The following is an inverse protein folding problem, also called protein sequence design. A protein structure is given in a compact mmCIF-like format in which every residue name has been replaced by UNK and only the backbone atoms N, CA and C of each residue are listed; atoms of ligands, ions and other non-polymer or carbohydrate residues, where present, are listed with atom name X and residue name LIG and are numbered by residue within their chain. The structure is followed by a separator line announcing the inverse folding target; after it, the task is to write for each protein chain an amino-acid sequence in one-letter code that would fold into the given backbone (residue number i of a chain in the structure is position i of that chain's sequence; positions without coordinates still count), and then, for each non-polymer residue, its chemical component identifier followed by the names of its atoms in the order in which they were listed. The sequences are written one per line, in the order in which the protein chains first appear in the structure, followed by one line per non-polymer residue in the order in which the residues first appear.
data_IF_096837806636
#
_entry.id   IF_096837806636
#
_cell.length_a   1.000
_cell.length_b   1.000
_cell.length_c   1.000
_cell.angle_alpha   90.00
_cell.angle_beta   90.00
_cell.angle_gamma   90.00
#
_symmetry.space_group_name_H-M   'P 1'
#
loop_
_entity.id
_entity.type
_entity.pdbx_description
1 polymer ?
#
# COMPACT_ATOMS: atom_id res chain seq x y z
N UNK A 1 2.99 4.85 12.08
CA UNK A 1 1.78 5.13 11.60
C UNK A 1 2.22 6.05 10.31
N UNK A 2 3.21 6.01 9.50
CA UNK A 2 3.52 6.90 8.40
C UNK A 2 2.74 6.20 7.02
N UNK A 3 1.82 5.17 6.81
CA UNK A 3 1.88 4.15 6.10
C UNK A 3 1.00 4.25 4.67
N UNK A 4 -0.13 5.21 5.79
CA UNK A 4 -1.03 5.58 4.79
C UNK A 4 -0.33 6.67 3.74
N UNK A 5 -0.03 6.65 2.23
CA UNK A 5 0.24 7.82 1.79
C UNK A 5 -0.57 8.18 1.51
N UNK A 6 -0.58 10.11 1.85
CA UNK A 6 -2.11 10.67 1.92
C UNK A 6 -2.32 11.21 0.16
N UNK A 7 -1.55 10.76 -0.58
CA UNK A 7 -1.97 10.34 -2.49
C UNK A 7 -2.69 9.22 -2.33
N UNK A 8 -2.78 8.28 -1.69
CA UNK A 8 -2.89 6.92 -1.85
C UNK A 8 -4.65 7.17 -1.55
N UNK A 9 -4.63 7.97 0.13
CA UNK A 9 -5.94 8.29 0.42
C UNK A 9 -6.74 8.70 -0.20
N UNK A 10 -6.55 10.10 -1.16
CA UNK A 10 -6.43 11.15 -2.28
C UNK A 10 -7.25 10.20 -3.39
N UNK A 11 -6.40 9.60 -3.83
CA UNK A 11 -6.66 8.62 -5.22
C UNK A 11 -8.25 7.25 -4.49
N UNK A 12 -8.33 7.05 -3.80
CA UNK A 12 -8.92 6.84 -3.29
C UNK A 12 -10.63 7.37 -3.28
N UNK A 13 -10.24 8.42 -2.33
CA UNK A 13 -11.10 9.63 -2.08
C UNK A 13 -12.02 9.94 -3.78
N UNK A 14 -11.27 10.41 -4.10
CA UNK A 14 -11.28 10.51 -5.90
C UNK A 14 -12.46 9.29 -6.40
N UNK A 15 -11.97 8.46 -6.53
CA UNK A 15 -12.42 7.45 -7.31
C UNK A 15 -13.01 7.06 -6.70
N UNK A 16 -13.90 7.30 -5.44
CA UNK A 16 -14.83 6.81 -4.67
C UNK A 16 -16.29 7.70 -5.23
N UNK A 17 -15.96 9.31 -4.86
CA UNK A 17 -16.61 10.35 -5.24
C UNK A 17 -17.02 10.14 -6.85
N UNK A 18 -16.56 9.69 -7.69
CA UNK A 18 -16.59 9.62 -9.21
C UNK A 18 -17.53 8.65 -9.44
N UNK A 19 -17.07 7.52 -8.80
CA UNK A 19 -17.89 6.13 -8.90
C UNK A 19 -19.50 6.34 -8.10
N UNK A 20 -19.30 7.14 -7.13
CA UNK A 20 -21.11 8.29 -6.51
C UNK A 20 -21.44 8.68 -7.73
N UNK A 21 -20.86 9.57 -8.17
CA UNK A 21 -21.01 10.55 -9.16
C UNK A 21 -21.63 9.79 -10.75
N UNK A 22 -20.99 8.42 -10.76
CA UNK A 22 -21.68 7.39 -12.30
C UNK A 22 -22.82 7.12 -11.73
N UNK A 23 -22.85 6.36 -10.71
CA UNK A 23 -23.96 5.62 -9.89
C UNK A 23 -25.29 6.21 -9.78
N UNK A 24 -25.24 7.66 -9.76
CA UNK A 24 -26.27 8.75 -9.72
C UNK A 24 -26.62 9.08 -11.24
N UNK A 25 -25.85 9.40 -12.31
CA UNK A 25 -26.10 10.08 -13.39
C UNK A 25 -26.35 8.87 -14.32
N UNK A 26 -26.09 7.64 -14.30
CA UNK A 26 -25.78 6.47 -15.48
C UNK A 26 -26.79 5.31 -14.75
N UNK A 27 -27.63 6.00 -13.95
CA UNK A 27 -28.25 4.10 -13.26
C UNK A 27 -27.71 3.47 -13.04
N UNK A 28 -28.28 2.20 -12.34
CA UNK A 28 -27.93 1.49 -11.00
C UNK A 28 -27.40 -0.21 -12.17
N UNK A 29 -27.44 0.24 -13.87
CA UNK A 29 -27.76 -0.97 -14.56
C UNK A 29 -27.09 -1.05 -15.81
N UNK A 30 -27.03 0.39 -16.05
CA UNK A 30 -25.73 0.32 -16.97
C UNK A 30 -24.50 -0.14 -17.48
N UNK A 31 -23.43 -0.18 -16.13
CA UNK A 31 -22.26 -0.49 -16.27
C UNK A 31 -21.77 -1.01 -14.77
N UNK A 32 -22.99 -0.77 -14.06
CA UNK A 32 -22.18 -0.81 -12.94
C UNK A 32 -21.03 -2.19 -12.06
N UNK A 33 -21.41 -3.38 -12.39
CA UNK A 33 -20.06 -4.28 -12.52
C UNK A 33 -18.86 -3.86 -12.86
N UNK A 34 -18.86 -3.57 -13.93
CA UNK A 34 -17.52 -2.86 -14.84
C UNK A 34 -16.99 -1.38 -13.54
N UNK A 35 -17.69 -0.90 -13.38
CA UNK A 35 -17.10 0.46 -12.19
C UNK A 35 -16.89 -0.46 -11.24
N UNK A 36 -17.55 -0.78 -10.31
CA UNK A 36 -17.31 -1.51 -9.06
C UNK A 36 -16.32 -2.34 -9.31
N UNK A 37 -15.70 -3.50 -10.55
CA UNK A 37 -14.49 -4.04 -10.91
C UNK A 37 -13.25 -2.85 -10.51
N UNK A 38 -13.70 -2.02 -11.28
CA UNK A 38 -12.19 -1.16 -11.40
C UNK A 38 -12.41 -0.09 -9.90
N UNK A 39 -13.07 0.23 -9.01
CA UNK A 39 -13.01 0.60 -7.73
C UNK A 39 -12.32 -0.52 -7.34
N UNK A 40 -12.94 -2.01 -7.39
CA UNK A 40 -12.12 -3.08 -6.08
C UNK A 40 -10.53 -3.53 -6.94
N UNK A 41 -10.18 -3.17 -8.43
CA UNK A 41 -9.00 -3.12 -8.29
C UNK A 41 -8.26 -2.07 -8.07
N UNK A 42 -8.66 -0.50 -7.90
CA UNK A 42 -8.44 0.08 -7.10
C UNK A 42 -7.90 -0.24 -5.68
N UNK A 43 -8.50 -0.65 -4.89
CA UNK A 43 -8.52 -0.69 -3.43
C UNK A 43 -7.80 -1.72 -2.95
N UNK A 44 -7.17 -3.09 -3.98
CA UNK A 44 -6.87 -4.29 -4.20
C UNK A 44 -5.11 -3.55 -4.13
N UNK A 45 -5.18 -2.53 -5.31
CA UNK A 45 -3.85 -2.10 -5.26
C UNK A 45 -3.05 -1.35 -3.84
N UNK A 46 -3.86 -0.75 -3.38
CA UNK A 46 -3.73 0.15 -2.62
C UNK A 46 -3.23 -1.10 -1.39
N UNK A 47 -3.94 -2.16 -0.85
CA UNK A 47 -4.11 -2.70 0.22
C UNK A 47 -2.50 -3.44 0.05
N UNK A 48 -2.57 -4.12 -1.48
CA UNK A 48 -0.85 -5.23 -2.27
C UNK A 48 0.58 -3.59 -1.73
N UNK A 49 0.10 -2.58 -2.23
CA UNK A 49 1.23 -1.61 -1.75
C UNK A 49 1.64 -1.29 -0.37
N UNK A 50 0.45 -1.04 0.29
CA UNK A 50 0.42 -1.23 1.73
C UNK A 50 1.06 -2.29 2.61
N UNK A 51 1.12 -3.74 2.15
CA UNK A 51 1.54 -4.80 2.76
C UNK A 51 3.35 -4.89 2.18
N UNK A 52 3.04 -4.59 0.82
CA UNK A 52 4.48 -4.01 0.29
C UNK A 52 5.33 -3.77 1.21
N UNK A 53 5.06 -2.25 1.42
CA UNK A 53 5.93 -1.39 2.45
C UNK A 53 6.16 -1.77 3.83
N UNK A 54 5.74 -2.53 4.38
CA UNK A 54 5.57 -3.03 5.80
C UNK A 54 6.18 -4.38 5.47
N UNK A 55 6.36 -5.05 4.59
CA UNK A 55 7.62 -5.78 3.92
C UNK A 55 8.60 -5.28 4.08
N UNK A 56 8.97 -4.83 3.30
CA UNK A 56 10.45 -3.91 2.88
C UNK A 56 10.73 -3.09 4.19
N UNK A 57 10.01 -2.49 4.83
CA UNK A 57 10.34 -2.19 6.48
C UNK A 57 11.25 -3.12 7.11
N UNK A 58 10.19 -4.04 7.11
CA UNK A 58 11.04 -5.61 8.26
C UNK A 58 12.24 -6.12 7.50
N UNK A 59 12.13 -6.03 6.47
CA UNK A 59 13.32 -6.81 5.64
C UNK A 59 14.80 -5.64 5.85
N UNK A 60 14.08 -4.28 5.72
CA UNK A 60 15.39 -3.11 6.02
C UNK A 60 15.46 -3.62 7.52
N UNK A 61 15.22 -3.60 8.63
CA UNK A 61 15.43 -3.57 10.29
C UNK A 61 16.14 -5.18 10.53
N UNK A 62 15.67 -6.07 9.67
CA UNK A 62 16.01 -7.55 9.96
C UNK A 62 17.68 -7.32 9.23
N UNK A 63 17.92 -6.51 8.01
CA UNK A 63 19.68 -6.45 7.43
C UNK A 63 20.00 -5.59 8.57
N UNK A 64 19.54 -4.61 8.88
CA UNK A 64 20.29 -3.72 9.83
C UNK A 64 20.86 -4.38 11.03
N UNK A 65 20.06 -5.26 11.44
CA UNK A 65 20.18 -6.00 12.87
C UNK A 65 21.27 -6.91 12.39
N UNK A 66 21.60 -8.09 11.32
CA UNK A 66 22.24 -8.64 10.78
C UNK A 66 23.73 -7.77 10.75
N UNK A 67 23.69 -6.46 9.98
CA UNK A 67 24.75 -5.77 9.64
C UNK A 67 25.18 -5.50 11.41
N UNK A 68 24.21 -5.18 12.22
CA UNK A 68 25.38 -4.61 13.56
C UNK A 68 25.75 -5.85 13.85
N UNK A 69 25.10 -7.13 14.41
CA UNK A 69 25.65 -8.32 14.76
C UNK A 69 27.01 -8.66 13.72
N UNK A 70 27.36 -8.45 12.99
CA UNK A 70 28.51 -8.42 12.18
C UNK A 70 29.31 -7.85 12.58
N UNK A 71 29.28 -6.59 12.26
CA UNK A 71 30.30 -5.28 13.06
C UNK A 71 30.63 -5.85 14.41
N UNK A 72 29.93 -6.21 15.62
CA UNK A 72 30.14 -6.53 16.77
C UNK A 72 31.06 -7.76 16.59
N UNK A 73 31.07 -8.97 15.54
CA UNK A 73 31.77 -10.06 15.57
C UNK A 73 32.79 -9.30 14.98
N UNK A 74 33.06 -8.33 14.30
CA UNK A 74 34.47 -8.22 13.53
C UNK A 74 35.33 -7.50 14.69
N UNK A 75 34.44 -6.81 15.81
CA UNK A 75 35.44 -5.71 16.85
C UNK A 75 35.29 -7.18 17.96
N UNK A 76 35.01 -7.99 18.16
CA UNK A 76 35.36 -9.39 19.01
C UNK A 76 36.93 -9.88 18.44
N UNK A 77 36.78 -10.27 16.96
CA UNK A 77 37.96 -10.28 16.14
C UNK A 77 39.27 -9.86 16.09
N UNK A 78 39.14 -8.78 16.61
CA UNK A 78 40.57 -7.79 16.60
C UNK A 78 40.99 -7.39 17.65
N UNK A 79 40.33 -7.93 18.97
CA UNK A 79 40.70 -8.37 20.57
C UNK A 79 41.84 -9.31 20.62
#
# INVERSE_FOLDING_TARGET
MKHFDTGSIVVIAITFILFSLALFFTGFTHDLLLEAGVFLVSVKLIIMNYKSSVSAERIHNELGEIKTLLEELKHTKEL
#
